data_IF_874997854037
#
_entry.id   IF_874997854037
#
_cell.length_a   1.000
_cell.length_b   1.000
_cell.length_c   1.000
_cell.angle_alpha   90.00
_cell.angle_beta   90.00
_cell.angle_gamma   90.00
#
_symmetry.space_group_name_H-M   'P 1'
#
loop_
_entity.id
_entity.type
_entity.pdbx_description
1 polymer ?
#
# COMPACT_ATOMS: atom_id res chain seq x y z
N UNK A 1 2.13 5.52 4.87
CA UNK A 1 2.72 7.17 4.56
C UNK A 1 3.19 8.30 5.80
N UNK A 2 1.85 8.43 6.40
CA UNK A 2 1.56 9.58 7.35
C UNK A 2 2.68 9.19 8.77
N UNK A 3 2.40 7.67 8.84
CA UNK A 3 3.59 7.14 10.25
C UNK A 3 4.87 7.52 9.77
N UNK A 4 5.24 7.42 8.60
CA UNK A 4 6.77 7.77 8.38
C UNK A 4 7.04 9.22 8.50
N UNK A 5 5.95 10.28 7.78
CA UNK A 5 5.98 11.72 7.98
C UNK A 5 6.04 12.33 9.15
N UNK A 6 5.78 11.62 10.44
CA UNK A 6 5.78 12.13 11.51
C UNK A 6 6.85 11.56 11.76
N UNK A 7 7.97 10.81 11.98
CA UNK A 7 8.90 10.45 11.83
C UNK A 7 10.21 11.25 11.47
N UNK A 8 9.91 11.88 10.18
CA UNK A 8 10.59 12.43 9.59
C UNK A 8 10.70 14.17 10.46
N UNK A 9 9.36 14.19 10.23
CA UNK A 9 9.26 15.42 10.40
C UNK A 9 9.67 16.23 12.21
N UNK A 10 9.92 14.92 12.67
CA UNK A 10 10.09 15.32 14.16
C UNK A 10 11.56 15.20 14.27
N UNK A 11 12.52 14.83 13.43
CA UNK A 11 13.87 14.76 12.88
C UNK A 11 14.24 15.92 12.50
N UNK A 12 13.14 16.46 11.33
CA UNK A 12 14.01 17.58 11.19
C UNK A 12 13.84 18.99 12.00
N UNK A 13 12.58 19.19 12.83
CA UNK A 13 12.57 19.73 14.05
C UNK A 13 13.82 19.31 15.09
N UNK A 14 14.00 18.34 15.07
CA UNK A 14 14.88 18.16 16.29
C UNK A 14 16.34 18.79 15.69
N UNK A 15 16.71 18.66 14.19
CA UNK A 15 17.79 19.56 13.86
C UNK A 15 17.85 21.08 14.11
N UNK A 16 16.65 21.48 13.68
CA UNK A 16 16.14 23.32 13.58
C UNK A 16 16.04 23.56 15.17
N UNK A 17 15.95 23.05 16.42
CA UNK A 17 15.74 23.30 17.30
C UNK A 17 16.93 23.29 18.24
N UNK A 18 17.89 22.31 17.67
CA UNK A 18 19.03 22.32 18.28
C UNK A 18 19.95 22.47 19.25
N UNK A 19 19.97 23.83 19.34
CA UNK A 19 20.70 25.41 19.93
C UNK A 19 19.56 25.70 20.66
N UNK A 20 18.59 25.69 20.87
CA UNK A 20 17.62 26.09 21.34
C UNK A 20 17.07 25.11 22.62
N UNK A 21 16.88 25.71 24.17
CA UNK A 21 16.23 24.99 24.97
C UNK A 21 15.09 24.70 25.10
N UNK A 22 14.51 24.05 25.48
CA UNK A 22 13.05 23.53 25.43
C UNK A 22 12.53 23.47 27.13
N UNK A 23 13.25 23.59 27.84
CA UNK A 23 13.02 24.01 29.23
C UNK A 23 12.92 25.25 29.07
N UNK A 24 13.07 26.49 28.19
CA UNK A 24 12.70 27.81 28.97
C UNK A 24 11.59 28.13 28.88
N UNK A 25 10.80 29.27 29.26
CA UNK A 25 9.52 29.69 29.46
C UNK A 25 8.89 30.61 28.27
N UNK A 26 10.07 30.67 27.11
CA UNK A 26 10.05 31.30 25.83
C UNK A 26 9.62 30.36 24.79
N UNK A 27 8.30 30.61 24.04
CA UNK A 27 8.01 29.58 23.01
C UNK A 27 8.81 29.41 21.62
N UNK A 28 9.31 28.35 21.72
CA UNK A 28 9.99 28.01 20.47
C UNK A 28 9.34 27.76 18.77
N UNK A 29 9.34 28.53 18.00
CA UNK A 29 8.57 28.88 16.77
C UNK A 29 9.28 27.61 15.96
N UNK A 30 8.64 27.46 15.38
CA UNK A 30 8.31 26.12 14.09
C UNK A 30 7.89 26.50 12.77
N UNK A 31 8.39 26.43 11.80
CA UNK A 31 8.07 26.07 10.06
C UNK A 31 6.55 25.53 10.29
N UNK A 32 5.49 26.13 9.53
CA UNK A 32 4.29 25.25 9.74
C UNK A 32 4.34 24.32 8.34
N UNK A 33 4.53 23.26 9.02
CA UNK A 33 5.18 22.15 7.61
C UNK A 33 3.64 21.69 6.63
N UNK A 34 4.11 21.28 5.34
CA UNK A 34 3.14 20.67 4.55
C UNK A 34 3.66 19.37 3.84
N UNK A 35 2.56 18.79 4.51
CA UNK A 35 2.86 17.44 4.34
C UNK A 35 1.68 16.63 2.55
N UNK A 36 2.89 16.78 1.48
CA UNK A 36 2.72 16.66 0.33
C UNK A 36 3.46 14.75 -0.43
N UNK A 37 2.17 14.50 -0.84
CA UNK A 37 2.58 12.79 -1.46
C UNK A 37 2.36 12.88 -3.16
N UNK A 38 3.10 13.00 -4.01
CA UNK A 38 3.06 12.93 -5.56
C UNK A 38 2.73 11.30 -5.66
N UNK A 39 1.69 11.03 -6.31
CA UNK A 39 1.31 9.77 -6.89
C UNK A 39 1.17 9.62 -8.12
N UNK A 40 2.16 8.72 -8.61
CA UNK A 40 2.45 8.40 -9.97
C UNK A 40 2.28 7.17 -10.40
N UNK A 41 1.58 6.33 -9.73
CA UNK A 41 0.80 4.62 -9.47
C UNK A 41 -0.12 4.72 -11.06
N UNK A 42 0.17 3.09 -10.96
CA UNK A 42 -0.77 2.59 -11.85
C UNK A 42 -2.56 2.55 -12.03
N UNK A 43 -2.41 2.85 -10.53
CA UNK A 43 -3.72 1.86 -9.95
C UNK A 43 -4.51 3.25 -10.34
N UNK A 44 -5.95 3.10 -10.45
CA UNK A 44 -6.61 4.52 -10.94
C UNK A 44 -7.41 4.82 -9.31
N UNK A 45 -6.90 6.45 -9.04
CA UNK A 45 -6.80 7.09 -7.65
C UNK A 45 -7.51 8.61 -8.34
N UNK A 46 -8.30 8.72 -7.36
CA UNK A 46 -8.66 10.11 -7.79
C UNK A 46 -7.89 11.18 -7.64
N UNK A 47 -7.86 12.39 -8.07
CA UNK A 47 -7.18 13.56 -8.73
C UNK A 47 -6.46 13.92 -7.16
N UNK A 48 -7.32 14.47 -6.11
CA UNK A 48 -6.60 14.29 -5.03
C UNK A 48 -7.24 13.64 -3.89
N UNK A 49 -6.58 13.09 -2.52
CA UNK A 49 -6.80 12.42 -1.77
C UNK A 49 -6.40 12.91 -0.31
N UNK A 50 -6.51 12.48 0.91
CA UNK A 50 -5.99 12.83 2.10
C UNK A 50 -5.70 11.57 2.85
N UNK A 51 -4.75 11.04 3.48
CA UNK A 51 -4.29 10.35 4.14
C UNK A 51 -4.52 10.76 5.77
N UNK A 52 -4.82 9.83 6.46
CA UNK A 52 -4.52 10.25 8.16
C UNK A 52 -3.85 9.55 9.05
N UNK A 53 -3.21 9.92 10.06
CA UNK A 53 -2.30 8.96 10.71
C UNK A 53 -3.24 8.62 11.59
N UNK A 54 -4.41 8.68 11.68
CA UNK A 54 -5.13 8.20 12.61
C UNK A 54 -6.04 6.78 12.12
N UNK A 55 -5.91 6.65 10.56
CA UNK A 55 -6.71 5.48 9.50
C UNK A 55 -5.43 4.30 10.13
N UNK A 56 -4.39 4.56 11.09
CA UNK A 56 -3.38 3.40 11.50
C UNK A 56 -4.11 3.06 12.96
N UNK A 57 -4.84 4.04 13.94
CA UNK A 57 -4.58 3.79 15.18
C UNK A 57 -5.70 2.59 15.71
N UNK A 58 -5.67 1.60 16.25
CA UNK A 58 -6.08 0.63 16.57
C UNK A 58 -7.48 1.26 17.12
N UNK A 59 -7.79 2.06 18.38
CA UNK A 59 -8.75 2.55 18.93
C UNK A 59 -9.21 3.50 18.43
N UNK A 60 -10.62 3.97 17.48
CA UNK A 60 -10.75 5.12 16.89
C UNK A 60 -11.23 6.30 17.27
N UNK A 61 -11.02 7.38 17.05
CA UNK A 61 -11.50 8.76 18.08
C UNK A 61 -12.09 9.66 16.76
N UNK A 62 -12.98 10.01 17.06
CA UNK A 62 -13.31 10.58 15.93
C UNK A 62 -12.50 12.78 15.87
N UNK A 63 -11.87 12.69 16.76
CA UNK A 63 -10.74 13.80 16.91
C UNK A 63 -9.75 13.54 17.88
N UNK A 64 -8.66 13.29 17.16
CA UNK A 64 -7.11 12.11 17.89
C UNK A 64 -6.50 13.61 18.34
N UNK A 65 -5.90 13.88 19.21
CA UNK A 65 -5.12 14.47 19.74
C UNK A 65 -3.75 14.64 18.89
N UNK A 66 -3.20 13.41 18.30
CA UNK A 66 -2.31 13.54 17.73
C UNK A 66 -2.83 13.04 16.31
N UNK A 67 -2.76 13.95 15.40
CA UNK A 67 -3.47 13.85 13.87
C UNK A 67 -2.55 14.37 12.71
N UNK A 68 -1.58 13.46 11.79
CA UNK A 68 -1.13 14.33 10.66
C UNK A 68 -1.56 14.21 9.66
N UNK A 69 -2.25 15.20 8.49
CA UNK A 69 -2.63 14.76 7.58
C UNK A 69 -1.69 14.94 6.69
N UNK A 70 -2.31 14.29 5.49
CA UNK A 70 -1.10 14.35 4.32
C UNK A 70 -1.88 14.45 3.10
N UNK A 71 -1.27 15.33 2.35
CA UNK A 71 -2.30 15.73 0.86
C UNK A 71 -1.81 14.37 -0.12
N UNK A 72 -2.73 13.73 -0.80
CA UNK A 72 -1.89 12.91 -2.16
C UNK A 72 -2.36 13.58 -3.22
N UNK A 73 -1.54 14.20 -3.70
CA UNK A 73 -1.41 14.57 -5.65
C UNK A 73 -1.02 13.32 -6.14
N UNK A 74 -2.46 13.09 -7.27
CA UNK A 74 -1.99 12.32 -8.35
C UNK A 74 -1.68 12.99 -9.49
N UNK A 75 -0.32 12.42 -9.82
CA UNK A 75 0.34 13.99 -10.88
C UNK A 75 0.55 12.80 -12.42
N UNK A 76 -0.25 11.64 -12.70
CA UNK A 76 -0.45 11.00 -13.98
C UNK A 76 -1.42 12.25 -14.60
N UNK A 77 -1.12 12.40 -15.98
CA UNK A 77 -1.25 13.09 -16.92
C UNK A 77 -2.60 13.16 -17.19
N UNK A 78 -3.19 12.24 -16.99
CA UNK A 78 -5.11 12.56 -17.26
C UNK A 78 -5.60 12.88 -16.25
N UNK A 79 -5.02 13.36 -15.22
CA UNK A 79 -5.60 13.81 -13.51
C UNK A 79 -5.44 15.67 -13.86
N UNK A 80 -4.40 16.31 -14.58
CA UNK A 80 -4.70 17.26 -15.05
C UNK A 80 -4.04 18.31 -13.73
N UNK A 81 -3.47 18.02 -12.95
CA UNK A 81 -2.61 18.66 -11.59
C UNK A 81 -1.92 19.82 -12.23
N UNK A 82 -2.58 21.23 -11.55
CA UNK A 82 -2.28 22.55 -11.36
C UNK A 82 -0.83 22.28 -11.29
N UNK A 83 -0.36 21.64 -10.36
CA UNK A 83 1.10 21.71 -9.90
C UNK A 83 2.10 21.12 -11.35
N UNK A 84 1.76 21.22 -12.34
CA UNK A 84 1.92 20.38 -13.67
C UNK A 84 2.35 21.58 -14.58
N UNK A 85 1.47 22.72 -14.25
CA UNK A 85 1.48 23.87 -14.77
C UNK A 85 2.91 24.95 -14.38
N UNK A 86 2.33 24.57 -13.15
CA UNK A 86 3.48 25.63 -12.28
C UNK A 86 4.92 24.91 -12.37
N UNK A 87 5.31 24.04 -12.45
CA UNK A 87 6.58 22.76 -12.08
C UNK A 87 7.07 22.34 -13.69
N UNK A 88 7.60 22.73 -14.52
CA UNK A 88 7.98 22.21 -15.47
C UNK A 88 9.02 21.55 -15.18
N UNK A 89 10.22 21.08 -14.37
CA UNK A 89 10.57 19.50 -14.01
C UNK A 89 9.72 18.56 -13.61
N UNK A 90 8.41 18.76 -13.07
CA UNK A 90 7.73 17.62 -12.54
C UNK A 90 6.81 17.41 -13.74
N UNK A 91 6.44 18.21 -14.53
CA UNK A 91 5.70 17.79 -16.01
C UNK A 91 6.36 17.10 -16.51
N UNK A 92 7.58 17.45 -16.73
CA UNK A 92 8.56 16.83 -18.25
C UNK A 92 9.04 15.29 -17.59
N UNK A 93 9.41 15.43 -16.01
CA UNK A 93 9.11 14.07 -15.51
C UNK A 93 7.95 13.19 -16.03
N UNK A 94 6.96 13.57 -15.57
CA UNK A 94 5.38 13.00 -16.16
C UNK A 94 5.24 12.57 -17.26
N UNK A 95 5.96 13.35 -18.44
CA UNK A 95 5.57 12.81 -19.73
C UNK A 95 7.00 11.79 -19.96
N UNK A 96 8.07 11.92 -19.49
CA UNK A 96 9.26 10.74 -19.73
C UNK A 96 8.47 9.60 -19.56
N UNK A 97 7.54 9.71 -17.42
CA UNK A 97 7.21 8.51 -17.52
C UNK A 97 5.91 7.78 -18.47
N UNK A 98 5.01 8.71 -18.87
CA UNK A 98 3.58 8.12 -19.84
C UNK A 98 4.70 7.95 -20.73
N UNK A 99 5.21 8.40 -21.95
CA UNK A 99 5.99 7.53 -22.86
C UNK A 99 6.43 6.30 -22.51
N UNK A 100 7.35 6.02 -21.32
CA UNK A 100 7.83 4.82 -20.75
C UNK A 100 6.69 4.02 -20.80
N UNK A 101 5.66 4.29 -20.53
CA UNK A 101 4.39 3.03 -20.08
C UNK A 101 3.87 2.57 -21.12
N UNK A 102 3.42 3.65 -22.78
CA UNK A 102 3.19 3.75 -23.32
C UNK A 102 3.97 2.70 -24.54
N UNK A 103 5.11 2.91 -24.83
CA UNK A 103 6.30 2.28 -25.22
C UNK A 103 6.48 0.50 -24.52
N UNK A 104 6.27 0.69 -23.36
CA UNK A 104 6.36 -0.62 -22.70
C UNK A 104 5.38 -1.33 -22.80
N UNK A 105 4.35 -1.04 -23.10
CA UNK A 105 2.77 -1.92 -23.30
C UNK A 105 2.77 -2.19 -24.74
N UNK A 106 3.39 -1.54 -26.15
CA UNK A 106 3.57 -1.42 -27.35
C UNK A 106 4.48 -2.38 -27.75
N UNK A 107 5.23 -2.31 -27.28
CA UNK A 107 6.99 -3.08 -27.86
C UNK A 107 6.81 -4.48 -26.72
N UNK A 108 5.97 -4.49 -25.08
CA UNK A 108 6.44 -5.51 -24.30
C UNK A 108 8.03 -6.30 -23.99
N UNK A 109 8.75 -4.98 -24.53
CA UNK A 109 10.26 -5.27 -24.32
C UNK A 109 11.06 -3.48 -22.97
N UNK A 110 10.81 -3.80 -22.05
CA UNK A 110 10.90 -2.91 -20.94
C UNK A 110 12.54 -1.81 -21.88
N UNK A 111 13.61 -2.49 -21.98
CA UNK A 111 14.86 -2.02 -23.20
C UNK A 111 14.68 -1.20 -23.91
N UNK A 112 13.78 -1.79 -24.64
CA UNK A 112 13.61 -0.98 -25.86
C UNK A 112 12.72 0.63 -25.46
N UNK A 113 11.55 0.25 -24.97
CA UNK A 113 10.84 1.31 -24.33
C UNK A 113 11.30 2.55 -23.95
N UNK A 114 12.29 2.14 -22.94
CA UNK A 114 13.20 3.24 -22.05
C UNK A 114 14.36 3.31 -22.86
N UNK A 115 14.97 2.82 -24.16
CA UNK A 115 15.56 3.57 -24.95
C UNK A 115 14.75 4.39 -26.07
N UNK A 116 13.52 4.04 -26.46
CA UNK A 116 13.05 4.93 -27.59
C UNK A 116 12.08 6.45 -26.47
N UNK A 117 11.47 5.98 -25.47
CA UNK A 117 10.83 7.41 -24.64
C UNK A 117 12.37 8.51 -24.38
N UNK A 118 13.41 7.94 -23.93
CA UNK A 118 14.54 9.06 -23.74
C UNK A 118 15.02 9.57 -25.21
N UNK A 119 15.04 8.77 -26.23
CA UNK A 119 15.45 9.41 -27.18
C UNK A 119 14.64 10.06 -27.74
N UNK A 120 13.34 9.71 -27.52
CA UNK A 120 12.50 11.06 -27.44
C UNK A 120 12.39 12.22 -26.73
N UNK A 121 12.33 11.79 -25.69
CA UNK A 121 12.15 12.96 -24.48
C UNK A 121 13.32 14.21 -24.98
N UNK A 122 14.68 13.29 -25.29
CA UNK A 122 15.57 14.16 -25.99
C UNK A 122 15.13 15.41 -26.71
N UNK A 123 14.74 14.75 -28.46
CA UNK A 123 14.35 15.55 -29.46
C UNK A 123 13.11 16.42 -28.92
N UNK A 124 12.26 16.15 -28.43
CA UNK A 124 11.55 17.02 -27.91
C UNK A 124 11.66 17.86 -26.95
N UNK A 125 13.32 17.82 -26.77
CA UNK A 125 13.48 18.86 -25.17
C UNK A 125 12.49 18.78 -23.91
N UNK A 126 12.45 17.90 -23.51
CA UNK A 126 11.57 16.85 -22.02
C UNK A 126 12.42 16.47 -21.39
N UNK A 127 13.28 16.97 -20.37
CA UNK A 127 14.48 16.98 -19.16
C UNK A 127 15.69 16.33 -20.47
N UNK A 128 15.64 17.41 -21.07
CA UNK A 128 16.78 16.81 -22.19
C UNK A 128 17.93 17.10 -22.12
N UNK A 129 18.54 18.70 -21.25
CA UNK A 129 19.80 18.24 -19.98
C UNK A 129 20.64 17.54 -19.74
N UNK A 130 19.20 16.76 -18.54
CA UNK A 130 19.50 15.92 -17.97
C UNK A 130 19.41 14.45 -18.54
N UNK A 131 18.34 14.34 -19.27
CA UNK A 131 18.85 12.94 -19.88
C UNK A 131 20.33 12.72 -21.27
N UNK A 132 20.61 13.78 -21.77
CA UNK A 132 21.92 13.51 -22.36
C UNK A 132 23.04 13.57 -21.56
N UNK A 133 22.85 13.97 -20.13
CA UNK A 133 23.99 13.66 -19.01
C UNK A 133 24.16 12.39 -18.55
N UNK A 134 22.94 11.87 -18.08
CA UNK A 134 22.56 10.59 -17.41
C UNK A 134 22.28 9.51 -18.48
N UNK A 135 21.78 9.50 -19.43
CA UNK A 135 21.49 8.72 -20.69
C UNK A 135 20.98 7.01 -20.28
N UNK A 136 22.01 7.05 -19.98
CA UNK A 136 22.45 5.12 -19.57
C UNK A 136 22.21 5.34 -18.08
N UNK A 137 22.30 5.40 -17.29
CA UNK A 137 21.86 5.76 -15.69
C UNK A 137 20.27 5.44 -16.06
N UNK A 138 20.05 7.03 -16.45
CA UNK A 138 18.35 6.80 -16.77
C UNK A 138 17.67 5.79 -17.54
N UNK A 139 18.13 5.23 -18.06
CA UNK A 139 17.32 3.62 -19.00
C UNK A 139 17.80 2.73 -17.95
N UNK A 140 18.87 2.29 -16.89
CA UNK A 140 19.44 1.19 -16.17
C UNK A 140 18.50 1.50 -15.54
N UNK A 141 18.01 2.71 -14.98
CA UNK A 141 16.93 3.05 -13.45
C UNK A 141 15.70 2.63 -13.87
N UNK A 142 15.25 3.05 -14.98
CA UNK A 142 14.03 2.80 -15.81
C UNK A 142 13.93 1.25 -15.63
N UNK A 143 14.92 0.37 -16.56
CA UNK A 143 14.57 -1.36 -16.45
C UNK A 143 14.74 -1.67 -14.96
N UNK A 144 15.36 -1.22 -14.18
CA UNK A 144 15.49 -2.07 -13.29
C UNK A 144 14.18 -1.73 -12.04
N UNK A 145 13.98 -0.76 -12.00
CA UNK A 145 12.68 -0.48 -11.18
C UNK A 145 11.45 -1.03 -11.98
N UNK A 146 11.54 -1.38 -13.05
CA UNK A 146 10.50 -1.93 -13.63
C UNK A 146 10.48 -3.42 -13.85
N UNK A 147 11.57 -3.88 -13.30
CA UNK A 147 11.59 -5.32 -13.34
C UNK A 147 11.79 -5.56 -11.65
N UNK A 148 12.27 -4.99 -10.83
CA UNK A 148 12.11 -5.34 -9.66
C UNK A 148 10.27 -4.88 -8.97
N UNK A 149 9.87 -3.69 -9.81
CA UNK A 149 8.45 -3.86 -9.89
C UNK A 149 7.35 -5.00 -10.15
N UNK A 150 7.84 -5.66 -11.13
CA UNK A 150 7.23 -7.17 -11.93
C UNK A 150 7.38 -7.99 -10.89
N UNK A 151 8.85 -8.31 -10.64
CA UNK A 151 9.09 -9.09 -9.61
C UNK A 151 7.98 -9.48 -7.91
N UNK A 152 7.93 -8.00 -7.47
CA UNK A 152 7.43 -8.08 -5.99
C UNK A 152 6.01 -8.05 -6.25
N UNK A 153 5.82 -7.44 -7.18
CA UNK A 153 4.32 -7.96 -7.74
C UNK A 153 3.59 -9.36 -8.06
N UNK A 154 4.76 -10.21 -8.90
CA UNK A 154 4.76 -11.56 -8.42
C UNK A 154 4.91 -12.70 -7.07
N UNK A 155 5.91 -11.86 -6.77
CA UNK A 155 5.80 -12.32 -5.28
C UNK A 155 4.77 -12.30 -4.16
N UNK A 156 4.31 -11.19 -4.22
CA UNK A 156 2.83 -10.44 -3.46
C UNK A 156 1.73 -11.49 -4.15
N UNK A 157 1.62 -11.67 -5.39
CA UNK A 157 0.23 -12.84 -5.46
C UNK A 157 0.48 -14.37 -5.05
N UNK A 158 2.28 -14.66 -5.32
CA UNK A 158 2.11 -16.03 -4.68
C UNK A 158 2.38 -16.22 -3.37
N UNK A 159 2.90 -15.20 -2.40
CA UNK A 159 2.25 -14.80 -1.21
C UNK A 159 0.80 -15.04 -0.57
N UNK A 160 -0.12 -14.25 -1.59
CA UNK A 160 -1.75 -14.05 -1.47
C UNK A 160 -2.17 -15.21 -1.42
N UNK A 161 -1.67 -15.97 -2.72
CA UNK A 161 -2.72 -17.55 -2.95
C UNK A 161 -2.29 -18.68 -1.91
N UNK A 162 -0.97 -18.33 -1.65
CA UNK A 162 -0.28 -19.48 -0.72
C UNK A 162 -1.08 -19.02 1.16
N UNK A 163 -1.62 -18.09 1.25
CA UNK A 163 -1.90 -17.36 2.55
C UNK A 163 -3.43 -18.00 2.48
N UNK A 164 -4.00 -17.79 1.55
CA UNK A 164 -5.42 -18.42 0.86
C UNK A 164 -5.94 -19.42 1.22
N UNK A 165 -4.65 -20.17 0.06
CA UNK A 165 -4.36 -22.18 0.58
C UNK A 165 -3.96 -22.52 2.19
N UNK A 166 -3.03 -21.64 2.83
CA UNK A 166 -3.32 -22.50 4.42
C UNK A 166 -4.11 -21.64 4.95
N UNK A 167 -5.27 -20.55 4.93
CA UNK A 167 -6.23 -19.78 5.88
C UNK A 167 -7.39 -21.27 5.43
N UNK A 168 -7.13 -21.87 3.98
CA UNK A 168 -8.52 -22.55 3.82
C UNK A 168 -8.01 -24.20 4.52
N UNK A 169 -6.93 -24.94 4.48
CA UNK A 169 -6.64 -25.95 5.28
C UNK A 169 -6.76 -25.63 6.41
N UNK A 170 -6.41 -24.56 7.26
CA UNK A 170 -6.53 -24.22 8.88
C UNK A 170 -8.11 -24.62 8.72
N UNK A 171 -8.69 -23.24 7.96
CA UNK A 171 -10.32 -23.77 8.53
C UNK A 171 -11.05 -25.37 8.46
N UNK A 172 -10.47 -25.83 7.41
CA UNK A 172 -11.02 -27.33 7.09
C UNK A 172 -10.64 -27.87 8.50
N UNK A 173 -9.30 -28.33 9.02
CA UNK A 173 -8.77 -28.38 10.13
C UNK A 173 -9.49 -28.40 11.09
N UNK A 174 -9.91 -26.74 11.53
CA UNK A 174 -11.01 -26.59 12.55
C UNK A 174 -12.38 -27.04 12.28
N UNK A 175 -12.72 -27.10 10.66
CA UNK A 175 -14.33 -27.79 10.74
C UNK A 175 -13.94 -29.19 11.40
N UNK A 176 -13.21 -29.86 10.77
CA UNK A 176 -12.88 -31.50 11.16
C UNK A 176 -12.69 -31.65 12.33
N UNK A 177 -11.92 -30.73 13.67
CA UNK A 177 -11.75 -31.34 14.63
C UNK A 177 -13.29 -31.03 15.65
N UNK A 178 -13.56 -29.88 15.02
CA UNK A 178 -14.53 -29.36 15.50
C UNK A 178 -16.21 -30.07 15.53
N UNK A 179 -16.45 -31.28 14.53
CA UNK A 179 -17.19 -32.36 14.01
C UNK A 179 -16.64 -33.22 14.36
N UNK A 180 -15.25 -33.57 14.65
CA UNK A 180 -14.75 -34.93 15.57
C UNK A 180 -15.01 -35.00 16.73
N UNK A 181 -15.11 -33.36 18.18
CA UNK A 181 -15.06 -33.36 19.10
C UNK A 181 -16.69 -33.71 19.48
N UNK A 182 -17.74 -32.93 18.36
CA UNK A 182 -19.04 -33.47 18.34
C UNK A 182 -19.54 -34.88 18.57
N UNK A 183 -19.10 -35.18 17.61
CA UNK A 183 -19.56 -36.85 17.37
C UNK A 183 -18.63 -38.02 18.63
N UNK A 184 -17.38 -37.35 19.07
CA UNK A 184 -17.15 -38.24 20.46
C UNK A 184 -18.14 -37.76 21.36
N UNK A 185 -18.39 -36.46 21.41
CA UNK A 185 -19.76 -36.21 23.10
C UNK A 185 -20.58 -37.12 22.64
N UNK A 186 -20.96 -37.25 21.57
CA UNK A 186 -22.31 -38.01 21.32
C UNK A 186 -22.02 -39.52 21.25
N UNK A 187 -20.99 -39.86 20.85
CA UNK A 187 -21.18 -41.47 21.37
C UNK A 187 -20.58 -41.50 22.80
N UNK A 188 -19.93 -40.49 23.87
CA UNK A 188 -19.78 -40.46 25.32
C UNK A 188 -21.81 -40.58 25.61
N UNK A 189 -22.29 -40.57 25.15
CA UNK A 189 -24.08 -40.58 25.27
C UNK A 189 -24.10 -39.06 25.88
N UNK A 190 -23.45 -38.13 25.63
CA UNK A 190 -24.03 -36.58 25.95
C UNK A 190 -25.38 -36.18 25.10
N UNK A 191 -26.18 -35.79 25.07
CA UNK A 191 -27.33 -34.49 24.83
C UNK A 191 -27.00 -33.70 23.76
N UNK A 192 -27.76 -33.22 23.10
CA UNK A 192 -27.56 -32.30 21.69
C UNK A 192 -27.07 -31.21 22.43
N UNK A 193 -28.16 -30.73 23.42
CA UNK A 193 -27.80 -29.47 24.10
C UNK A 193 -26.51 -29.34 25.22
N UNK A 194 -26.02 -30.40 26.02
CA UNK A 194 -25.12 -30.66 26.69
C UNK A 194 -23.46 -30.22 25.51
N UNK A 195 -23.98 -31.48 24.53
CA UNK A 195 -22.64 -30.54 23.66
C UNK A 195 -22.84 -29.24 22.94
N UNK A 196 -23.66 -28.49 22.82
CA UNK A 196 -24.09 -27.28 22.45
C UNK A 196 -23.07 -26.21 23.36
N UNK A 197 -23.44 -26.46 24.86
CA UNK A 197 -23.55 -25.85 25.75
C UNK A 197 -21.89 -25.98 25.72
N UNK A 198 -21.23 -26.86 25.70
CA UNK A 198 -19.76 -27.53 26.16
C UNK A 198 -18.95 -27.15 24.92
N UNK A 199 -19.26 -26.98 23.43
CA UNK A 199 -18.68 -26.37 22.45
C UNK A 199 -18.73 -25.07 21.89
N UNK A 200 -20.00 -24.39 22.95
CA UNK A 200 -20.30 -23.05 22.87
C UNK A 200 -20.59 -22.73 21.41
N UNK A 201 -21.74 -23.55 20.65
CA UNK A 201 -22.05 -23.64 19.35
C UNK A 201 -23.93 -23.63 19.60
N UNK A 202 -24.77 -23.45 18.35
CA UNK A 202 -25.92 -23.53 18.65
C UNK A 202 -26.65 -24.91 18.87
N UNK A 203 -27.88 -25.50 19.14
CA UNK A 203 -28.08 -26.79 19.34
C UNK A 203 -28.50 -27.42 17.86
N UNK A 204 -29.09 -26.23 16.97
CA UNK A 204 -29.56 -26.88 15.86
C UNK A 204 -28.08 -26.88 15.27
N UNK A 205 -27.21 -26.00 15.04
CA UNK A 205 -25.95 -26.40 14.02
C UNK A 205 -25.30 -28.21 14.89
N UNK A 206 -25.04 -28.39 16.05
CA UNK A 206 -25.44 -29.44 16.85
C UNK A 206 -26.18 -31.08 15.93
N UNK A 207 -27.45 -30.81 15.92
CA UNK A 207 -27.67 -31.68 15.13
C UNK A 207 -28.34 -31.90 13.75
N UNK A 208 -27.80 -30.34 12.83
CA UNK A 208 -27.23 -30.58 11.92
C UNK A 208 -26.09 -31.18 11.33
N UNK A 209 -25.31 -31.31 12.44
CA UNK A 209 -23.95 -32.19 12.03
C UNK A 209 -24.32 -33.56 12.31
N UNK A 210 -24.87 -33.96 13.29
CA UNK A 210 -25.21 -35.44 14.12
C UNK A 210 -26.04 -36.00 12.87
N UNK A 211 -27.00 -35.30 12.20
CA UNK A 211 -27.54 -36.32 10.78
C UNK A 211 -26.96 -36.46 9.69
N UNK A 212 -25.86 -35.96 9.08
CA UNK A 212 -25.07 -36.63 8.40
C UNK A 212 -24.19 -37.77 8.90
N UNK A 213 -24.43 -37.85 9.93
CA UNK A 213 -23.91 -39.08 10.70
C UNK A 213 -24.70 -40.25 10.55
N UNK A 214 -25.98 -40.15 10.17
CA UNK A 214 -27.16 -41.55 10.60
C UNK A 214 -27.47 -41.64 9.35
N UNK A 215 -26.82 -41.57 8.16
CA UNK A 215 -26.87 -42.18 6.80
C UNK A 215 -25.90 -42.73 6.80
#
# INVERSE_FOLDING_TARGET
>A
MPLRFLIYVTKEYQMLIRNQTLYASTLVELPTPHFVVFYNGEEEREAESVLKLSHSFCQKADEPELELIVKVLNINLDKKQRILETCCLLKEYMLLVDKIRKYAAEYKDINRAAEQAVTECIEENILADFLRKNRTEAIEVCIFEYDEKREKELIRKAEYAEGKKEGLKEGQKQGEERVFGIYRLYRDKYTENQIAEQMKIDVDEVRNILEKFKE
#
